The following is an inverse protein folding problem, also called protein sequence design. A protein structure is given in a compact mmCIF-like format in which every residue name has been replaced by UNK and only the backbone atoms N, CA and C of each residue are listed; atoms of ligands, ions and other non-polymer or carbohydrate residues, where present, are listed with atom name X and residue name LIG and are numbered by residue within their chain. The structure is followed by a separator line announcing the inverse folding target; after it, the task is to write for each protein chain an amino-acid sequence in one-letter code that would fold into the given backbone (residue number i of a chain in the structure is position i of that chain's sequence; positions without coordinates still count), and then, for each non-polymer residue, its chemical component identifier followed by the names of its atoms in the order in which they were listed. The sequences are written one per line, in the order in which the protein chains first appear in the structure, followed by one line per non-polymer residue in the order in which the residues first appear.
data_IF_181086566726
#
_entry.id   IF_181086566726
#
_cell.length_a   1.000
_cell.length_b   1.000
_cell.length_c   1.000
_cell.angle_alpha   90.00
_cell.angle_beta   90.00
_cell.angle_gamma   90.00
#
_symmetry.space_group_name_H-M   'P 1'
#
loop_
_entity.id
_entity.type
_entity.pdbx_description
1 polymer ?
#
# COMPACT_ATOMS: atom_id res chain seq x y z
N UNK A 1 -14.96 45.53 18.27
CA UNK A 1 -15.48 44.87 19.52
C UNK A 1 -15.68 44.01 20.31
N UNK A 2 -14.63 43.96 20.90
CA UNK A 2 -14.99 43.61 21.98
C UNK A 2 -15.55 41.93 22.51
N UNK A 3 -15.21 40.67 23.42
CA UNK A 3 -14.17 40.94 24.29
C UNK A 3 -14.09 39.27 24.42
N UNK A 4 -12.56 38.72 24.59
CA UNK A 4 -12.17 38.24 25.49
C UNK A 4 -13.08 37.83 26.97
N UNK A 5 -12.97 36.70 27.28
CA UNK A 5 -12.71 36.32 28.86
C UNK A 5 -12.37 34.26 28.56
N UNK A 6 -11.43 33.84 28.85
CA UNK A 6 -10.37 34.34 30.19
C UNK A 6 -10.57 32.95 31.40
N UNK A 7 -10.13 32.03 31.48
CA UNK A 7 -9.71 31.35 32.88
C UNK A 7 -10.28 30.97 33.56
N UNK A 8 -9.75 29.37 33.99
CA UNK A 8 -9.07 29.31 35.24
C UNK A 8 -9.14 27.81 35.30
N UNK A 9 -7.94 26.62 34.97
CA UNK A 9 -7.50 26.72 35.97
C UNK A 9 -8.09 26.16 37.62
N UNK A 10 -7.74 24.88 37.68
CA UNK A 10 -7.58 24.05 39.36
C UNK A 10 -6.70 22.96 39.61
N UNK A 11 -5.47 22.96 39.57
CA UNK A 11 -4.52 22.17 40.12
C UNK A 11 -4.93 21.64 41.47
N UNK A 12 -5.19 20.30 41.72
CA UNK A 12 -5.33 19.72 42.70
C UNK A 12 -4.08 18.60 43.32
N UNK A 13 -2.96 18.75 43.75
CA UNK A 13 -1.89 17.54 44.26
C UNK A 13 -2.51 16.86 45.39
N UNK A 14 -2.37 15.75 45.63
CA UNK A 14 -2.96 15.18 46.55
C UNK A 14 -1.95 13.86 47.07
N UNK A 15 -0.96 14.18 47.62
CA UNK A 15 0.63 13.28 47.57
C UNK A 15 -0.15 11.93 48.83
N UNK A 16 0.30 10.96 48.64
CA UNK A 16 -0.25 9.88 49.60
C UNK A 16 0.67 8.71 49.12
N UNK A 17 1.74 8.23 49.88
CA UNK A 17 2.64 7.76 50.43
C UNK A 17 2.57 5.87 50.41
N UNK A 18 3.80 5.77 50.55
CA UNK A 18 4.49 4.33 50.49
C UNK A 18 3.70 3.23 51.71
N UNK A 19 3.78 2.12 51.10
CA UNK A 19 4.09 0.98 52.16
C UNK A 19 4.68 -0.29 50.92
N UNK A 20 6.09 -0.82 51.73
CA UNK A 20 6.89 -1.66 51.75
C UNK A 20 6.67 -2.72 52.20
N UNK A 21 6.80 -3.90 51.44
CA UNK A 21 6.66 -5.30 51.80
C UNK A 21 8.10 -5.94 51.54
N UNK A 22 9.21 -6.42 52.20
CA UNK A 22 9.69 -7.46 51.50
C UNK A 22 9.55 -8.53 51.94
N UNK A 23 10.45 -9.78 50.80
CA UNK A 23 10.09 -11.00 51.25
C UNK A 23 11.24 -11.89 50.27
N UNK A 24 12.40 -11.87 50.83
CA UNK A 24 13.73 -12.53 50.41
C UNK A 24 13.03 -14.23 50.04
N UNK A 25 13.46 -14.72 48.76
CA UNK A 25 13.86 -16.15 49.22
C UNK A 25 14.57 -16.25 47.73
N UNK A 26 15.62 -16.85 48.14
CA UNK A 26 16.72 -17.27 46.88
C UNK A 26 16.65 -18.97 46.73
N UNK A 27 16.88 -19.08 45.16
CA UNK A 27 16.79 -20.39 44.90
C UNK A 27 17.09 -20.84 43.58
N UNK A 28 18.55 -21.03 43.28
CA UNK A 28 19.36 -21.53 41.95
C UNK A 28 18.22 -22.63 41.26
N UNK A 29 18.42 -23.34 40.68
CA UNK A 29 18.75 -24.41 39.61
C UNK A 29 18.28 -24.60 38.46
N UNK A 30 19.52 -24.52 37.94
CA UNK A 30 19.48 -24.57 36.18
C UNK A 30 19.10 -26.10 35.87
N UNK A 31 18.27 -26.61 34.88
CA UNK A 31 18.38 -27.26 33.84
C UNK A 31 17.22 -27.25 32.43
N UNK A 32 18.23 -27.81 31.76
CA UNK A 32 17.68 -28.37 30.11
C UNK A 32 16.39 -28.09 28.97
N UNK A 33 17.00 -27.88 28.46
CA UNK A 33 16.52 -27.35 26.65
C UNK A 33 15.87 -28.90 26.43
N UNK A 34 14.73 -28.99 25.72
CA UNK A 34 14.33 -29.42 24.84
C UNK A 34 13.71 -28.60 24.06
N UNK A 35 13.92 -28.38 22.79
CA UNK A 35 13.11 -28.02 21.80
C UNK A 35 12.11 -28.58 21.03
N UNK A 36 10.93 -28.35 21.38
CA UNK A 36 9.87 -29.47 21.08
C UNK A 36 8.61 -28.54 20.52
N UNK A 37 8.47 -28.66 18.91
CA UNK A 37 7.43 -28.53 18.45
C UNK A 37 6.36 -26.85 18.78
N UNK A 38 6.74 -25.86 17.74
CA UNK A 38 5.44 -25.00 17.59
C UNK A 38 4.07 -25.77 17.44
N UNK A 39 3.17 -26.09 18.47
CA UNK A 39 2.21 -25.71 17.86
C UNK A 39 1.66 -24.84 19.18
N UNK A 40 0.81 -23.85 18.36
CA UNK A 40 -0.10 -23.04 19.35
C UNK A 40 -1.06 -23.57 20.17
N UNK A 41 -0.69 -22.63 21.60
CA UNK A 41 -0.44 -23.28 22.76
C UNK A 41 -1.98 -22.46 22.33
N UNK A 42 -2.99 -23.49 22.61
CA UNK A 42 -4.59 -22.85 23.00
C UNK A 42 -4.80 -22.36 24.63
N UNK A 43 -5.46 -21.43 24.61
CA UNK A 43 -5.49 -20.78 25.89
C UNK A 43 -5.89 -21.54 26.69
N UNK A 44 -6.07 -21.35 28.00
CA UNK A 44 -6.03 -22.20 29.19
C UNK A 44 -7.64 -22.29 29.46
N UNK A 45 -8.33 -21.15 29.09
CA UNK A 45 -9.69 -21.08 29.46
C UNK A 45 -10.83 -20.74 28.78
N UNK A 46 -10.31 -21.77 27.18
CA UNK A 46 -11.08 -21.83 26.11
C UNK A 46 -11.90 -20.58 25.30
N UNK A 47 -11.68 -19.50 26.49
CA UNK A 47 -11.68 -18.06 25.67
C UNK A 47 -10.89 -18.45 23.93
N UNK A 48 -11.77 -17.51 23.44
CA UNK A 48 -11.15 -17.18 21.96
C UNK A 48 -10.30 -16.06 21.73
N UNK A 49 -9.60 -15.84 20.76
CA UNK A 49 -8.29 -15.06 20.69
C UNK A 49 -9.05 -13.49 20.02
N UNK A 50 -9.45 -12.78 20.21
CA UNK A 50 -9.41 -12.11 19.25
C UNK A 50 -8.48 -11.58 18.41
N UNK A 51 -8.92 -11.48 17.34
CA UNK A 51 -8.20 -10.99 16.05
C UNK A 51 -8.58 -9.61 15.28
N UNK A 52 -7.85 -8.32 14.79
CA UNK A 52 -8.58 -7.34 14.22
C UNK A 52 -7.52 -7.55 12.62
N UNK A 53 -7.98 -7.59 11.48
CA UNK A 53 -7.04 -7.67 10.60
C UNK A 53 -7.93 -6.42 9.29
N UNK A 54 -6.63 -5.52 9.06
CA UNK A 54 -6.84 -4.57 8.40
C UNK A 54 -5.99 -4.83 6.79
N UNK A 55 -7.37 -4.82 5.74
CA UNK A 55 -7.15 -4.90 4.46
C UNK A 55 -7.71 -4.21 3.51
N UNK A 56 -6.87 -3.70 2.37
CA UNK A 56 -7.57 -2.82 1.50
C UNK A 56 -8.43 -3.69 0.47
N UNK A 57 -9.28 -2.70 -0.41
CA UNK A 57 -10.12 -3.31 -1.31
C UNK A 57 -9.08 -4.12 -2.35
N UNK A 58 -9.13 -5.30 -2.29
CA UNK A 58 -8.79 -5.93 -3.78
C UNK A 58 -9.15 -6.63 -5.25
N UNK A 59 -10.75 -6.48 -4.74
CA UNK A 59 -11.69 -6.98 -5.77
C UNK A 59 -12.05 -5.58 -6.37
N UNK A 60 -13.04 -5.51 -7.84
CA UNK A 60 -13.02 -4.61 -8.34
C UNK A 60 -14.53 -4.01 -7.58
N UNK A 61 -14.22 -2.73 -7.03
CA UNK A 61 -15.17 -2.58 -5.88
C UNK A 61 -15.32 -1.45 -5.09
N UNK A 62 -16.00 -0.54 -4.90
CA UNK A 62 -15.36 0.60 -4.02
C UNK A 62 -15.39 0.86 -2.52
N UNK A 63 -16.67 -0.37 -2.17
CA UNK A 63 -17.27 -0.45 -0.69
C UNK A 63 -16.67 -1.62 -0.21
N UNK A 64 -15.37 -2.88 -0.80
CA UNK A 64 -14.78 -4.06 0.01
C UNK A 64 -15.55 -4.69 0.21
N UNK A 65 -17.18 -4.85 0.16
CA UNK A 65 -17.65 -5.96 0.61
C UNK A 65 -17.92 -7.22 0.29
N UNK A 66 -17.36 -7.04 -1.06
CA UNK A 66 -17.01 -8.38 -2.04
C UNK A 66 -15.59 -8.99 -1.20
N UNK A 67 -14.72 -8.18 -0.90
CA UNK A 67 -13.24 -8.49 -0.25
C UNK A 67 -13.71 -9.32 0.75
N UNK A 68 -14.74 -8.57 1.90
CA UNK A 68 -14.79 -8.69 3.56
C UNK A 68 -15.33 -9.77 3.10
N UNK A 69 -16.64 -10.52 2.49
CA UNK A 69 -17.43 -11.52 2.35
C UNK A 69 -16.11 -12.77 1.90
N UNK A 70 -15.56 -12.41 0.93
CA UNK A 70 -14.25 -13.52 0.72
C UNK A 70 -13.19 -13.58 1.36
N UNK A 71 -12.48 -13.03 2.33
CA UNK A 71 -11.76 -13.30 3.67
C UNK A 71 -12.31 -13.55 4.45
N UNK A 72 -13.99 -12.98 4.75
CA UNK A 72 -14.21 -13.99 6.07
C UNK A 72 -14.89 -15.87 5.73
N UNK A 73 -14.94 -16.24 4.61
CA UNK A 73 -15.17 -17.20 4.08
C UNK A 73 -13.77 -18.32 3.71
N UNK A 74 -12.74 -17.39 3.37
CA UNK A 74 -11.43 -18.11 3.63
C UNK A 74 -11.29 -18.65 4.67
N UNK A 75 -10.78 -17.25 5.89
CA UNK A 75 -10.30 -17.77 6.79
C UNK A 75 -10.86 -18.62 7.70
N UNK A 76 -12.22 -18.65 7.97
CA UNK A 76 -13.41 -18.91 8.59
C UNK A 76 -12.87 -20.60 9.48
N UNK A 77 -12.65 -21.12 8.42
CA UNK A 77 -11.90 -22.78 8.85
C UNK A 77 -10.70 -22.18 9.96
N UNK A 78 -9.69 -21.47 9.50
CA UNK A 78 -8.42 -21.52 10.12
C UNK A 78 -8.64 -20.81 11.72
N UNK A 79 -9.77 -19.87 11.70
CA UNK A 79 -9.84 -19.31 12.91
C UNK A 79 -10.72 -19.73 13.60
N UNK A 80 -11.34 -20.60 13.10
CA UNK A 80 -12.39 -21.82 13.90
C UNK A 80 -11.14 -22.95 14.59
N UNK A 81 -10.28 -23.28 13.75
CA UNK A 81 -9.59 -24.21 14.53
C UNK A 81 -8.13 -24.15 14.87
N UNK A 82 -7.81 -22.91 15.23
CA UNK A 82 -7.04 -21.57 16.19
C UNK A 82 -8.07 -21.09 17.48
N UNK A 83 -9.32 -21.15 17.18
CA UNK A 83 -10.08 -20.43 18.36
C UNK A 83 -9.96 -19.37 18.58
N UNK A 84 -9.87 -18.76 17.30
CA UNK A 84 -9.96 -17.02 16.76
C UNK A 84 -11.36 -16.84 17.01
N UNK A 85 -11.18 -15.83 17.44
CA UNK A 85 -12.73 -14.38 17.12
C UNK A 85 -12.04 -13.95 15.98
N UNK A 86 -12.21 -13.91 14.63
CA UNK A 86 -11.44 -12.87 13.48
C UNK A 86 -12.44 -12.06 13.06
N UNK A 87 -12.02 -10.30 13.31
CA UNK A 87 -12.79 -9.06 12.80
C UNK A 87 -11.90 -8.82 11.44
N UNK A 88 -12.56 -8.42 10.27
CA UNK A 88 -11.72 -8.15 9.49
C UNK A 88 -12.53 -6.41 8.90
N UNK A 89 -11.76 -5.48 8.88
CA UNK A 89 -12.29 -4.52 7.90
C UNK A 89 -11.59 -4.43 6.77
N UNK A 90 -12.45 -3.93 5.72
CA UNK A 90 -11.51 -3.23 4.59
C UNK A 90 -11.62 -1.71 4.52
N UNK A 91 -10.43 -0.93 4.48
CA UNK A 91 -10.04 0.06 4.33
C UNK A 91 -9.91 0.53 2.79
N UNK A 92 -10.30 1.87 2.30
CA UNK A 92 -10.38 2.26 0.77
C UNK A 92 -8.64 2.75 0.76
N UNK A 93 -7.77 2.69 -0.42
CA UNK A 93 -7.08 2.88 -0.34
C UNK A 93 -6.93 4.49 -0.12
N UNK A 94 -7.48 5.20 -0.65
CA UNK A 94 -7.60 6.74 -0.53
C UNK A 94 -7.45 7.36 0.50
N UNK A 95 -7.85 6.85 2.17
CA UNK A 95 -7.59 6.91 3.37
C UNK A 95 -6.78 5.80 4.21
N UNK A 96 -5.90 5.02 3.62
CA UNK A 96 -5.02 3.67 4.20
C UNK A 96 -4.74 3.95 5.50
N UNK A 97 -3.22 4.54 4.96
CA UNK A 97 -1.77 5.30 5.22
C UNK A 97 -2.34 6.13 6.86
N UNK A 98 -3.30 7.20 6.42
CA UNK A 98 -3.77 7.74 7.82
C UNK A 98 -4.54 7.01 8.50
N UNK A 99 -5.19 5.77 8.30
CA UNK A 99 -6.06 4.93 9.35
C UNK A 99 -5.07 4.17 9.81
N UNK A 100 -3.76 3.98 9.49
CA UNK A 100 -3.28 2.77 10.04
C UNK A 100 -2.12 3.66 11.02
N UNK A 101 -1.91 5.26 10.87
CA UNK A 101 -1.08 6.35 11.51
C UNK A 101 -2.28 6.71 12.37
N UNK A 102 -3.36 6.85 12.42
CA UNK A 102 -4.69 7.27 13.60
C UNK A 102 -4.77 5.70 14.05
N UNK A 103 -5.08 4.90 13.81
CA UNK A 103 -4.87 3.67 14.90
C UNK A 103 -3.49 3.18 15.88
N UNK A 104 -2.51 2.99 15.44
CA UNK A 104 -1.39 2.81 15.85
C UNK A 104 -1.00 4.38 17.03
N UNK A 105 -1.38 5.00 17.04
CA UNK A 105 -1.49 6.25 17.46
C UNK A 105 -2.40 6.22 18.76
N UNK A 106 -3.42 5.89 18.70
CA UNK A 106 -4.46 5.77 19.50
C UNK A 106 -4.55 4.47 20.13
N UNK A 107 -3.40 3.26 19.67
CA UNK A 107 -3.33 1.80 20.32
C UNK A 107 -4.75 1.12 20.10
N UNK A 108 -5.45 1.20 19.12
CA UNK A 108 -6.86 0.89 18.23
C UNK A 108 -6.40 0.30 16.89
N UNK A 109 -4.94 0.06 16.62
CA UNK A 109 -4.57 -0.32 15.50
C UNK A 109 -4.53 -1.79 15.19
N UNK A 110 -4.61 -2.46 14.07
CA UNK A 110 -4.91 -3.67 13.83
C UNK A 110 -3.51 -4.58 14.36
N UNK A 111 -4.29 -6.19 14.48
CA UNK A 111 -3.49 -7.46 15.09
C UNK A 111 -2.12 -7.44 14.17
N UNK A 112 -3.00 -8.08 12.89
CA UNK A 112 -2.54 -7.81 11.40
C UNK A 112 -2.91 -7.20 10.64
N UNK A 113 -2.23 -6.82 9.41
CA UNK A 113 -2.71 -5.61 8.56
C UNK A 113 -1.89 -5.88 6.97
N UNK A 114 -2.42 -5.85 5.78
CA UNK A 114 -1.52 -5.59 5.33
C UNK A 114 -1.41 -3.81 4.86
N UNK A 115 0.44 -4.46 4.63
CA UNK A 115 0.94 -3.00 4.03
C UNK A 115 1.71 -2.58 2.17
N UNK A 116 2.25 -1.75 2.14
CA UNK A 116 2.84 -0.96 0.97
C UNK A 116 4.15 -1.11 1.65
N UNK A 117 5.37 -1.35 0.37
CA UNK A 117 6.65 -1.03 0.67
C UNK A 117 6.86 0.42 1.35
N UNK A 118 5.59 1.64 0.90
CA UNK A 118 6.19 2.58 1.61
C UNK A 118 5.94 3.09 2.95
N UNK A 119 5.16 2.24 3.22
CA UNK A 119 4.76 2.74 4.64
C UNK A 119 5.75 1.96 5.64
N UNK A 120 6.30 0.81 5.56
CA UNK A 120 7.10 0.32 6.33
C UNK A 120 7.87 0.93 7.25
N UNK A 121 8.69 1.76 6.53
CA UNK A 121 9.56 2.54 7.43
C UNK A 121 9.29 3.70 8.60
N UNK A 122 8.37 3.95 8.49
CA UNK A 122 7.80 5.41 9.52
C UNK A 122 6.84 4.35 10.91
N UNK A 123 6.16 3.84 9.96
CA UNK A 123 5.72 2.20 11.05
C UNK A 123 6.66 1.62 11.87
N UNK A 124 7.75 1.18 11.51
CA UNK A 124 9.17 0.58 12.04
C UNK A 124 9.64 1.63 12.75
N UNK A 125 9.84 2.76 12.93
CA UNK A 125 10.29 3.65 13.37
C UNK A 125 9.45 4.51 15.06
N UNK A 126 7.89 4.14 14.40
CA UNK A 126 6.97 4.06 15.39
C UNK A 126 7.05 3.10 16.65
N UNK A 127 8.04 1.91 16.05
CA UNK A 127 7.68 0.82 16.86
C UNK A 127 6.31 0.12 17.14
N UNK A 128 5.21 0.30 15.83
CA UNK A 128 4.27 -0.39 15.66
C UNK A 128 4.50 -1.48 14.80
N UNK A 129 5.62 -2.23 14.64
CA UNK A 129 5.62 -3.23 13.88
C UNK A 129 6.63 -4.09 14.42
N UNK A 130 5.77 -5.28 15.01
CA UNK A 130 6.88 -6.28 15.85
C UNK A 130 7.74 -7.35 14.70
N UNK A 131 9.33 -7.34 15.02
CA UNK A 131 9.86 -8.24 14.27
C UNK A 131 9.33 -9.72 14.54
N UNK A 132 9.52 -10.67 12.94
CA UNK A 132 9.29 -11.68 12.99
C UNK A 132 9.68 -12.60 13.30
N UNK A 133 10.85 -12.53 13.27
CA UNK A 133 12.50 -13.21 13.27
C UNK A 133 12.00 -14.83 14.30
N UNK A 134 11.90 -14.50 15.55
CA UNK A 134 11.06 -15.69 15.97
C UNK A 134 10.19 -16.43 15.97
N UNK A 135 9.24 -16.37 14.78
CA UNK A 135 8.02 -16.87 13.96
C UNK A 135 8.98 -17.55 12.56
N UNK A 136 9.47 -17.24 11.93
CA UNK A 136 9.95 -17.52 10.66
C UNK A 136 11.13 -18.83 10.32
N UNK A 137 10.46 -19.63 9.88
CA UNK A 137 11.29 -20.94 9.57
C UNK A 137 12.37 -20.58 9.15
N UNK A 138 13.12 -21.85 8.39
CA UNK A 138 14.36 -21.72 7.50
C UNK A 138 13.25 -22.11 6.36
N UNK A 139 12.23 -23.67 6.54
CA UNK A 139 11.48 -23.64 5.46
C UNK A 139 10.24 -22.36 5.11
N UNK A 140 9.86 -21.66 6.00
CA UNK A 140 9.62 -20.19 5.46
C UNK A 140 10.44 -19.57 4.50
N UNK A 141 11.86 -19.77 4.81
CA UNK A 141 12.43 -18.82 3.85
C UNK A 141 13.20 -19.77 2.49
N UNK A 142 12.55 -21.12 2.56
CA UNK A 142 12.95 -21.75 1.34
C UNK A 142 11.69 -21.53 0.70
N UNK A 143 10.63 -21.53 1.10
CA UNK A 143 9.39 -21.50 0.28
C UNK A 143 8.22 -20.18 -0.18
N UNK A 144 9.14 -19.13 0.54
CA UNK A 144 8.00 -17.75 0.85
C UNK A 144 9.04 -16.99 -0.84
N UNK A 145 9.17 -16.47 -1.81
CA UNK A 145 9.47 -15.92 -2.62
C UNK A 145 9.28 -14.03 -1.95
N UNK A 146 10.47 -13.76 -2.26
CA UNK A 146 10.51 -12.44 -1.72
C UNK A 146 10.32 -11.97 -0.11
N UNK A 147 10.41 -13.15 0.40
CA UNK A 147 10.36 -12.80 2.06
C UNK A 147 12.18 -11.56 2.27
N UNK A 148 13.17 -12.33 1.34
CA UNK A 148 14.03 -10.86 1.83
C UNK A 148 13.48 -9.54 1.75
N UNK A 149 12.38 -9.22 1.02
CA UNK A 149 12.10 -7.65 0.74
C UNK A 149 11.43 -6.99 2.39
N UNK A 150 10.67 -7.75 3.34
CA UNK A 150 10.61 -7.79 4.40
C UNK A 150 11.32 -7.78 5.32
N UNK A 151 12.77 -7.96 4.87
CA UNK A 151 13.88 -8.05 6.00
C UNK A 151 14.39 -6.54 6.32
N UNK A 152 14.35 -5.28 6.87
CA UNK A 152 14.69 -3.92 7.06
C UNK A 152 15.02 -3.88 8.12
N UNK A 153 16.30 -2.83 8.11
CA UNK A 153 16.86 -2.56 9.60
C UNK A 153 17.33 -3.68 10.42
N UNK A 154 18.07 -5.05 9.21
CA UNK A 154 18.40 -5.94 9.98
C UNK A 154 17.58 -7.21 11.39
N UNK A 155 16.37 -6.69 10.69
CA UNK A 155 15.21 -7.84 11.20
C UNK A 155 13.97 -7.79 10.46
N UNK A 156 13.11 -9.27 10.06
CA UNK A 156 12.22 -9.34 9.25
C UNK A 156 11.09 -8.72 10.25
N UNK A 157 10.64 -7.98 9.13
CA UNK A 157 8.67 -6.99 9.76
C UNK A 157 7.79 -7.48 9.41
N UNK A 158 8.00 -7.94 7.93
CA UNK A 158 6.89 -8.14 7.34
C UNK A 158 7.00 -9.75 6.03
N UNK A 159 5.89 -10.07 5.97
CA UNK A 159 6.25 -11.32 4.97
C UNK A 159 5.35 -11.10 3.60
N UNK A 160 5.42 -11.54 2.90
CA UNK A 160 5.08 -11.19 1.32
C UNK A 160 3.16 -12.03 1.17
N UNK A 161 2.64 -11.13 1.13
CA UNK A 161 1.19 -11.51 0.87
C UNK A 161 0.77 -11.76 -0.91
N UNK A 162 0.69 -10.70 -1.09
CA UNK A 162 0.69 -9.99 -3.04
C UNK A 162 1.89 -9.07 -3.60
N UNK A 163 2.23 -10.39 -4.84
CA UNK A 163 3.37 -9.82 -4.99
C UNK A 163 2.86 -9.96 -6.95
N UNK A 164 3.64 -9.29 -7.15
CA UNK A 164 3.55 -9.72 -8.66
C UNK A 164 2.84 -8.36 -9.68
N UNK A 165 2.90 -7.35 -9.01
CA UNK A 165 1.97 -6.07 -9.63
C UNK A 165 2.94 -5.63 -11.22
N UNK A 166 2.29 -5.46 -12.04
CA UNK A 166 2.74 -5.20 -13.40
C UNK A 166 1.47 -3.73 -14.05
N UNK A 167 2.50 -2.56 -14.21
CA UNK A 167 1.95 -1.36 -14.56
C UNK A 167 1.97 -2.04 -16.43
N UNK A 168 1.05 -1.96 -16.73
CA UNK A 168 0.97 -2.22 -18.18
C UNK A 168 -0.40 -0.86 -19.05
N UNK A 169 0.00 -0.73 -20.36
CA UNK A 169 -1.02 0.37 -20.68
C UNK A 169 -2.42 -0.41 -21.33
N UNK A 170 -3.40 0.34 -21.08
CA UNK A 170 -4.52 -0.42 -22.01
C UNK A 170 -5.21 0.29 -23.19
N UNK A 171 -5.35 -0.15 -23.90
CA UNK A 171 -5.88 0.48 -25.45
C UNK A 171 -7.04 0.06 -25.57
N UNK A 172 -7.79 0.58 -25.87
CA UNK A 172 -9.19 0.44 -26.29
C UNK A 172 -9.46 0.68 -27.68
N UNK A 173 -9.63 -1.00 -28.43
CA UNK A 173 -9.25 -1.19 -29.75
C UNK A 173 -10.68 -0.70 -30.42
N UNK A 174 -11.53 -0.48 -29.95
CA UNK A 174 -13.11 0.16 -30.76
C UNK A 174 -12.53 1.41 -31.31
N UNK A 175 -11.78 2.48 -30.17
CA UNK A 175 -11.89 3.32 -30.31
C UNK A 175 -10.26 3.67 -31.26
N UNK A 176 -9.37 3.23 -31.11
CA UNK A 176 -8.22 2.61 -32.17
C UNK A 176 -8.24 2.81 -33.64
N UNK A 177 -9.15 1.39 -34.02
CA UNK A 177 -9.97 1.60 -35.16
C UNK A 177 -10.34 2.94 -36.03
N UNK A 178 -11.47 3.27 -35.20
CA UNK A 178 -12.21 4.40 -35.48
C UNK A 178 -11.54 6.08 -35.87
N UNK A 179 -10.29 5.54 -34.65
CA UNK A 179 -9.23 6.81 -35.30
C UNK A 179 -8.19 6.31 -36.08
N UNK A 180 -8.22 5.08 -37.06
CA UNK A 180 -7.33 4.67 -38.07
C UNK A 180 -6.14 4.17 -37.68
N UNK A 181 -5.83 3.55 -36.28
CA UNK A 181 -4.52 3.37 -35.34
C UNK A 181 -4.69 1.46 -35.80
N UNK A 182 -3.64 0.92 -36.73
CA UNK A 182 -3.66 -0.32 -37.32
C UNK A 182 -2.81 -0.93 -36.35
N UNK A 183 -1.39 -0.07 -35.65
CA UNK A 183 -1.00 -1.05 -34.64
C UNK A 183 -0.54 -0.24 -33.05
N UNK A 184 -0.83 -1.12 -32.30
CA UNK A 184 0.14 -0.66 -31.67
C UNK A 184 1.31 -0.10 -31.11
N UNK A 185 2.09 0.40 -29.94
CA UNK A 185 2.80 1.23 -30.09
C UNK A 185 3.64 0.99 -29.15
N UNK A 186 5.05 0.66 -29.76
CA UNK A 186 5.92 -0.51 -29.37
C UNK A 186 7.38 1.05 -28.32
N UNK A 187 7.63 1.89 -28.89
CA UNK A 187 8.07 2.82 -28.03
C UNK A 187 7.23 4.47 -27.93
N UNK A 188 7.66 5.33 -26.37
CA UNK A 188 7.62 6.22 -26.01
C UNK A 188 6.96 7.17 -27.47
N UNK A 189 7.65 7.44 -28.40
CA UNK A 189 7.26 8.01 -29.38
C UNK A 189 6.06 7.10 -30.36
N UNK A 190 5.90 5.73 -30.91
CA UNK A 190 4.90 5.43 -30.91
C UNK A 190 3.54 6.08 -30.45
N UNK A 191 3.66 6.01 -28.65
CA UNK A 191 2.39 6.03 -27.88
C UNK A 191 2.11 7.49 -28.26
N UNK A 192 3.05 8.60 -28.50
CA UNK A 192 2.47 10.42 -28.91
C UNK A 192 1.96 10.50 -29.94
N UNK A 193 2.60 9.35 -30.69
CA UNK A 193 1.68 9.48 -32.30
C UNK A 193 0.78 8.56 -32.35
N UNK A 194 0.03 7.50 -31.66
CA UNK A 194 -1.21 7.27 -31.69
C UNK A 194 -1.94 7.67 -30.99
N UNK A 195 -1.47 8.48 -29.71
CA UNK A 195 -2.07 9.54 -29.03
C UNK A 195 -3.14 10.70 -29.62
N UNK A 196 -2.27 11.35 -30.44
CA UNK A 196 -2.00 12.60 -31.54
C UNK A 196 -3.35 11.89 -32.68
N UNK A 197 -3.08 11.08 -32.82
CA UNK A 197 -3.95 10.54 -33.90
C UNK A 197 -5.27 10.11 -33.58
N UNK A 198 -5.56 10.09 -32.37
CA UNK A 198 -6.85 9.93 -31.67
C UNK A 198 -7.16 10.94 -31.42
N UNK A 199 -6.68 11.90 -31.01
CA UNK A 199 -6.70 13.77 -30.32
C UNK A 199 -7.07 13.83 -31.85
N UNK A 200 -6.50 13.71 -33.30
CA UNK A 200 -7.12 14.25 -34.16
C UNK A 200 -8.33 13.91 -35.02
N UNK A 201 -8.42 12.52 -34.48
CA UNK A 201 -10.04 12.12 -34.78
C UNK A 201 -10.54 12.85 -34.24
N UNK A 202 -10.74 13.65 -33.12
CA UNK A 202 -12.21 14.38 -32.79
C UNK A 202 -13.06 13.39 -32.27
N UNK A 203 -12.99 12.20 -31.70
CA UNK A 203 -14.08 11.25 -31.60
C UNK A 203 -14.93 12.11 -30.57
N UNK A 204 -16.25 12.09 -30.25
CA UNK A 204 -16.64 12.99 -29.59
C UNK A 204 -17.19 12.20 -27.72
N UNK A 205 -16.34 13.36 -26.89
CA UNK A 205 -16.39 12.48 -25.46
C UNK A 205 -14.93 11.72 -25.14
N UNK A 206 -14.39 11.54 -25.97
CA UNK A 206 -13.17 10.81 -26.14
C UNK A 206 -11.87 11.45 -25.60
N UNK A 207 -11.28 11.06 -24.33
CA UNK A 207 -10.03 11.05 -23.59
C UNK A 207 -9.08 10.32 -24.39
N UNK A 208 -7.70 10.73 -25.36
CA UNK A 208 -6.93 10.23 -26.17
C UNK A 208 -6.07 9.56 -24.87
N UNK A 209 -5.63 10.19 -24.08
CA UNK A 209 -5.01 9.15 -22.90
C UNK A 209 -5.51 10.08 -21.89
N UNK A 210 -5.74 9.28 -20.18
CA UNK A 210 -5.72 9.21 -19.58
C UNK A 210 -5.12 8.55 -18.31
N UNK A 211 -4.93 9.09 -17.17
CA UNK A 211 -4.16 8.51 -15.82
C UNK A 211 -4.52 8.88 -14.67
N UNK A 212 -4.04 7.87 -13.31
CA UNK A 212 -4.86 8.62 -12.51
C UNK A 212 -3.94 9.48 -11.17
N UNK A 213 -3.99 10.55 -12.40
CA UNK A 213 -3.22 12.24 -11.70
C UNK A 213 -3.72 12.24 -10.46
N UNK A 214 -4.71 12.30 -9.39
CA UNK A 214 -5.42 12.60 -8.94
C UNK A 214 -5.49 11.66 -7.78
N UNK A 215 -4.96 11.05 -7.47
CA UNK A 215 -4.35 9.86 -6.84
C UNK A 215 -3.75 10.69 -5.45
N UNK A 216 -3.32 9.79 -4.70
CA UNK A 216 -2.63 10.16 -3.68
C UNK A 216 -0.57 10.14 -4.08
N UNK A 217 -0.15 11.11 -3.96
CA UNK A 217 1.20 11.18 -4.14
C UNK A 217 2.16 10.12 -4.67
N UNK A 218 2.02 9.07 -3.57
CA UNK A 218 2.36 7.65 -3.79
C UNK A 218 1.56 7.13 -5.23
N UNK A 219 0.29 6.67 -4.50
CA UNK A 219 -0.41 6.12 -6.14
C UNK A 219 0.41 6.59 -7.66
N UNK A 220 -0.15 8.41 -7.33
CA UNK A 220 0.32 8.37 -8.96
C UNK A 220 1.70 8.54 -9.28
N UNK A 221 2.96 8.49 -8.21
CA UNK A 221 4.32 8.11 -8.71
C UNK A 221 4.32 6.64 -8.82
N UNK A 222 4.13 5.94 -8.37
CA UNK A 222 3.91 4.35 -8.46
C UNK A 222 3.34 4.15 -10.57
N UNK A 223 2.57 4.59 -10.06
CA UNK A 223 1.26 4.47 -11.53
C UNK A 223 1.76 4.96 -12.68
N UNK A 224 2.41 6.02 -12.62
CA UNK A 224 2.12 7.29 -13.33
C UNK A 224 4.11 7.45 -13.59
N UNK A 225 4.65 7.87 -13.32
CA UNK A 225 5.84 8.20 -12.77
C UNK A 225 7.09 6.95 -12.80
N UNK A 226 7.04 6.07 -12.25
CA UNK A 226 8.19 5.64 -12.28
C UNK A 226 8.15 4.21 -13.17
N UNK A 227 7.13 3.80 -13.87
CA UNK A 227 7.35 2.82 -14.69
C UNK A 227 8.62 3.75 -15.96
N UNK A 228 8.31 5.15 -16.16
CA UNK A 228 8.71 5.75 -17.09
C UNK A 228 10.32 6.00 -16.96
N UNK A 229 10.42 6.57 -15.69
CA UNK A 229 11.80 6.76 -14.94
C UNK A 229 12.53 4.94 -15.04
N UNK A 230 12.08 3.82 -14.80
CA UNK A 230 12.73 2.61 -14.97
C UNK A 230 12.54 2.22 -16.23
N UNK A 231 11.91 2.83 -17.52
CA UNK A 231 12.01 2.23 -18.78
C UNK A 231 12.90 3.19 -19.45
N UNK A 232 13.26 4.67 -19.32
CA UNK A 232 14.20 5.05 -19.12
C UNK A 232 16.02 4.98 -18.45
N UNK A 233 16.03 4.07 -17.50
CA UNK A 233 16.92 3.61 -17.18
C UNK A 233 17.80 4.18 -15.96
N UNK A 234 16.78 4.70 -15.41
CA UNK A 234 16.64 5.32 -13.77
C UNK A 234 16.04 4.18 -12.83
N UNK A 235 16.86 4.71 -11.81
CA UNK A 235 15.75 4.23 -10.38
C UNK A 235 15.87 5.12 -9.37
N UNK A 236 14.80 4.99 -8.30
CA UNK A 236 15.06 5.64 -7.16
C UNK A 236 16.11 5.34 -6.16
N UNK A 237 16.30 4.75 -5.99
CA UNK A 237 17.65 4.02 -5.05
C UNK A 237 18.59 3.28 -5.97
N UNK A 238 19.84 3.54 -5.41
CA UNK A 238 21.23 2.72 -5.78
C UNK A 238 20.49 1.39 -5.51
N UNK A 239 21.89 0.16 -6.39
CA UNK A 239 21.45 -1.01 -6.36
C UNK A 239 21.55 -1.11 -4.92
N UNK A 240 22.56 -0.98 -3.95
CA UNK A 240 22.35 -1.24 -2.49
C UNK A 240 21.10 -0.46 -1.22
N UNK A 241 20.41 -0.14 -2.28
CA UNK A 241 19.56 0.66 -1.31
C UNK A 241 19.54 2.10 -0.15
N UNK A 242 20.64 2.06 -0.60
CA UNK A 242 21.19 3.09 1.06
C UNK A 242 21.36 4.67 0.05
N UNK A 243 20.97 4.87 -1.25
CA UNK A 243 21.16 6.67 -1.76
C UNK A 243 20.36 6.69 -2.53
N UNK A 244 19.30 7.64 -2.50
CA UNK A 244 19.05 7.96 -3.21
C UNK A 244 19.17 8.17 -4.77
N UNK A 245 19.10 7.55 -6.32
CA UNK A 245 19.27 7.68 -7.18
C UNK A 245 18.82 8.40 -8.37
N UNK A 246 17.79 9.20 -8.14
CA UNK A 246 16.68 9.79 -8.76
C UNK A 246 17.83 10.92 -9.98
N UNK A 247 19.46 11.51 -9.01
CA UNK A 247 19.47 12.73 -10.11
C UNK A 247 20.82 12.02 -10.50
N UNK A 248 20.78 10.36 -10.82
CA UNK A 248 22.22 9.92 -10.89
C UNK A 248 22.79 9.65 -12.24
N UNK A 249 21.27 9.94 -13.00
CA UNK A 249 21.46 10.19 -14.67
C UNK A 249 20.23 10.76 -14.89
N UNK A 250 20.45 10.98 -16.56
CA UNK A 250 18.64 11.94 -16.80
C UNK A 250 17.61 11.31 -17.31
N UNK A 251 17.61 10.26 -16.40
CA UNK A 251 16.21 9.31 -16.97
C UNK A 251 15.17 9.77 -16.32
N UNK A 252 15.41 10.48 -14.34
CA UNK A 252 13.92 11.08 -14.13
C UNK A 252 14.13 12.22 -14.75
N UNK A 253 14.69 13.27 -15.77
CA UNK A 253 14.41 14.37 -16.01
C UNK A 253 13.84 14.12 -17.29
N UNK A 254 14.21 12.49 -18.11
CA UNK A 254 13.38 12.43 -19.50
C UNK A 254 12.01 11.17 -18.92
N UNK A 255 11.67 10.86 -18.07
CA UNK A 255 10.79 10.54 -17.68
C UNK A 255 9.51 11.88 -17.38
N UNK A 256 10.03 12.89 -16.44
CA UNK A 256 8.84 13.47 -16.50
C UNK A 256 9.12 14.76 -17.34
N UNK A 257 10.23 14.74 -18.16
CA UNK A 257 9.82 15.72 -19.63
C UNK A 257 8.44 15.08 -20.59
N UNK A 258 8.84 13.69 -20.90
CA UNK A 258 7.67 12.86 -21.55
C UNK A 258 6.42 13.32 -21.43
N UNK A 259 6.03 12.59 -19.45
CA UNK A 259 4.78 13.51 -18.94
C UNK A 259 4.24 14.36 -19.41
N UNK A 260 5.13 15.34 -19.00
CA UNK A 260 4.60 16.70 -19.36
C UNK A 260 4.53 17.12 -20.93
N UNK A 261 5.09 16.67 -21.81
CA UNK A 261 5.14 16.81 -23.53
C UNK A 261 3.55 16.27 -23.38
N UNK A 262 3.29 14.89 -23.02
CA UNK A 262 1.68 14.13 -23.34
C UNK A 262 0.73 15.63 -23.08
N UNK A 263 0.95 16.51 -21.81
CA UNK A 263 0.04 17.53 -21.60
C UNK A 263 0.26 18.89 -22.60
N UNK A 264 1.68 19.04 -22.44
CA UNK A 264 1.76 20.67 -22.62
C UNK A 264 2.05 20.90 -24.27
N UNK A 265 2.63 19.60 -24.75
CA UNK A 265 3.60 19.81 -25.96
C UNK A 265 1.98 19.29 -26.90
N UNK A 266 1.89 17.80 -26.53
CA UNK A 266 0.89 16.97 -27.66
C UNK A 266 -0.66 17.68 -27.60
N UNK A 267 -0.92 17.84 -26.06
CA UNK A 267 -2.06 18.10 -25.82
C UNK A 267 -3.04 16.91 -25.73
N UNK A 268 -2.54 15.57 -25.42
CA UNK A 268 -2.76 14.16 -25.14
C UNK A 268 -3.89 13.76 -23.80
N UNK A 269 -3.55 14.42 -23.11
CA UNK A 269 -3.68 14.60 -21.81
C UNK A 269 -4.66 15.91 -21.30
N UNK A 270 -6.12 15.92 -21.85
CA UNK A 270 -7.08 16.98 -21.55
C UNK A 270 -7.12 17.48 -19.89
N UNK A 271 -7.35 18.64 -19.92
CA UNK A 271 -7.78 19.18 -18.64
C UNK A 271 -8.38 18.01 -17.20
N UNK A 272 -9.44 17.52 -17.79
CA UNK A 272 -10.83 16.52 -17.26
C UNK A 272 -9.43 15.85 -16.45
N UNK A 273 -9.08 14.60 -17.70
CA UNK A 273 -8.09 13.49 -17.17
C UNK A 273 -7.20 14.13 -16.04
N UNK A 274 -6.74 15.13 -15.54
CA UNK A 274 -5.72 15.64 -14.48
C UNK A 274 -6.55 15.64 -12.84
N UNK A 275 -7.97 15.32 -13.34
CA UNK A 275 -8.63 15.12 -11.58
C UNK A 275 -9.11 13.69 -11.34
N UNK A 276 -9.09 12.65 -12.54
CA UNK A 276 -9.20 10.84 -12.96
C UNK A 276 -8.18 10.74 -11.11
N UNK A 277 -9.27 9.66 -10.39
CA UNK A 277 -8.19 8.75 -9.84
C UNK A 277 -8.20 7.75 -10.24
N UNK A 278 -7.51 6.65 -9.96
CA UNK A 278 -7.78 5.80 -10.38
C UNK A 278 -9.04 4.91 -10.31
N UNK A 279 -10.13 4.30 -10.04
CA UNK A 279 -11.07 3.73 -9.79
C UNK A 279 -12.76 4.48 -10.93
N UNK A 280 -11.67 6.13 -11.22
CA UNK A 280 -12.52 7.06 -12.52
C UNK A 280 -12.02 6.88 -13.95
N UNK A 281 -10.59 6.71 -13.49
CA UNK A 281 -9.83 6.27 -14.84
C UNK A 281 -10.20 4.63 -15.78
N UNK A 282 -10.89 3.95 -14.77
CA UNK A 282 -11.14 2.44 -14.95
C UNK A 282 -12.61 2.27 -15.65
N UNK A 283 -13.45 2.86 -14.90
CA UNK A 283 -14.41 3.36 -15.04
C UNK A 283 -15.15 3.87 -16.30
N UNK A 284 -14.09 4.86 -16.89
CA UNK A 284 -14.20 5.67 -18.69
C UNK A 284 -13.54 4.81 -19.16
N UNK A 285 -12.70 4.14 -18.98
CA UNK A 285 -12.43 3.29 -19.72
C UNK A 285 -13.21 2.11 -20.29
N UNK A 286 -13.88 1.49 -19.42
CA UNK A 286 -14.77 0.47 -19.52
C UNK A 286 -16.14 1.07 -19.83
N UNK A 287 -16.32 2.52 -19.83
CA UNK A 287 -17.35 3.29 -20.66
C UNK A 287 -17.26 3.29 -22.24
N UNK A 288 -15.71 3.27 -22.48
CA UNK A 288 -15.58 3.83 -23.89
C UNK A 288 -15.03 5.37 -24.05
N UNK A 289 -14.92 6.23 -22.84
CA UNK A 289 -14.62 7.18 -22.79
C UNK A 289 -13.18 7.86 -22.60
N UNK A 290 -11.88 6.51 -22.43
CA UNK A 290 -11.01 6.45 -23.02
C UNK A 290 -10.12 5.98 -23.51
N UNK A 291 -9.47 6.42 -24.61
CA UNK A 291 -8.61 5.54 -25.61
C UNK A 291 -7.12 4.62 -25.16
N UNK A 292 -6.57 5.31 -24.00
CA UNK A 292 -5.49 5.03 -23.61
C UNK A 292 -5.34 5.09 -22.44
N UNK A 293 -5.06 3.67 -21.30
CA UNK A 293 -5.04 4.36 -20.07
C UNK A 293 -4.03 3.48 -18.98
#
# INVERSE_FOLDING_TARGET
MKKLLSILLALVLATGLFAACSGSGSGSQAAGSTASGSGAAAAPDGKKTDLLLWLPPFAAGDDGALDKEFWTETLAPWAAENNVDLTIEITPWGNYEEKYLTGFSSGEGPDVGYMYLEMFNDFIEMGALEPLDAYITDADRENYLYLDKGFIKGKQYTMPFIVGNARILYFNMDILEQAGVTELPATWQDLVDVAVKIKEAGLPGVMPFAGEWADPAIGALNNLYYPYLWQAGGDIYNEDGTKVALMDNDAAVKAARFLYDLKFKYGVLPEESMALVGTEVRNQFIEGNIAIA
#
